data_IF_909704539836
#
_entry.id   IF_909704539836
#
_cell.length_a   1.000
_cell.length_b   1.000
_cell.length_c   1.000
_cell.angle_alpha   90.00
_cell.angle_beta   90.00
_cell.angle_gamma   90.00
#
_symmetry.space_group_name_H-M   'P 1'
#
loop_
_entity.id
_entity.type
_entity.pdbx_description
1 polymer ?
#
# COMPACT_ATOMS: atom_id res chain seq x y z
N UNK A 1 -20.25 -17.66 35.04
CA UNK A 1 -19.35 -17.34 34.18
C UNK A 1 -19.97 -16.83 32.36
N UNK A 2 -20.52 -15.62 32.30
CA UNK A 2 -20.97 -15.52 30.84
C UNK A 2 -20.12 -15.05 29.88
N UNK A 3 -19.80 -15.68 29.01
CA UNK A 3 -18.79 -15.48 27.88
C UNK A 3 -19.72 -14.22 27.09
N UNK A 4 -19.86 -12.80 26.94
CA UNK A 4 -20.00 -12.07 26.16
C UNK A 4 -19.29 -12.27 25.16
N UNK A 5 -20.11 -13.14 23.93
CA UNK A 5 -19.21 -12.82 22.55
C UNK A 5 -19.43 -11.51 21.93
N UNK A 6 -18.59 -10.52 22.68
CA UNK A 6 -18.49 -9.57 21.89
C UNK A 6 -17.60 -9.38 20.55
N UNK A 7 -18.56 -9.99 19.60
CA UNK A 7 -18.28 -10.35 18.13
C UNK A 7 -17.93 -8.83 17.34
N UNK A 8 -18.24 -7.88 17.76
CA UNK A 8 -18.01 -6.61 17.25
C UNK A 8 -17.80 -5.42 17.78
N UNK A 9 -16.68 -5.36 18.29
CA UNK A 9 -16.10 -3.96 19.39
C UNK A 9 -15.74 -2.96 17.83
N UNK A 10 -15.95 -1.39 18.59
CA UNK A 10 -15.98 -0.31 17.23
C UNK A 10 -14.57 -0.72 17.27
N UNK A 11 -13.70 -1.33 17.65
CA UNK A 11 -12.25 -0.90 17.42
C UNK A 11 -11.83 -1.72 16.19
N UNK A 12 -12.79 -2.80 16.38
CA UNK A 12 -12.32 -3.99 14.95
C UNK A 12 -13.25 -3.22 13.80
N UNK A 13 -13.85 -2.20 13.21
CA UNK A 13 -14.44 -1.94 12.85
C UNK A 13 -14.17 -0.37 12.28
N UNK A 14 -12.89 0.14 13.46
CA UNK A 14 -11.82 1.24 13.17
C UNK A 14 -11.05 0.67 12.14
N UNK A 15 -10.24 -0.98 11.99
CA UNK A 15 -9.74 -1.55 11.44
C UNK A 15 -9.99 -1.39 9.84
N UNK A 16 -11.25 -1.72 9.98
CA UNK A 16 -11.72 -1.76 8.61
C UNK A 16 -11.39 -0.68 7.15
N UNK A 17 -11.25 0.24 7.65
CA UNK A 17 -10.61 1.66 7.28
C UNK A 17 -9.69 1.42 5.90
N UNK A 18 -8.31 1.25 7.26
CA UNK A 18 -7.00 0.66 6.28
C UNK A 18 -7.13 -0.21 5.70
N UNK A 19 -8.21 -1.66 5.83
CA UNK A 19 -7.75 -2.43 5.26
C UNK A 19 -9.07 -2.27 4.15
N UNK A 20 -9.69 -1.51 3.94
CA UNK A 20 -10.88 -1.93 2.57
C UNK A 20 -9.81 -0.47 1.47
N UNK A 21 -8.98 0.18 2.20
CA UNK A 21 -8.10 1.11 1.52
C UNK A 21 -6.97 0.24 0.91
N UNK A 22 -6.30 -0.73 1.42
CA UNK A 22 -5.05 -1.20 0.82
C UNK A 22 -5.78 -2.49 -0.15
N UNK A 23 -7.24 -3.12 0.30
CA UNK A 23 -8.00 -3.98 -0.83
C UNK A 23 -8.75 -3.20 -1.95
N UNK A 24 -8.80 -2.23 -2.13
CA UNK A 24 -9.34 -1.54 -3.48
C UNK A 24 -7.87 -1.31 -4.18
N UNK A 25 -7.11 -1.21 -4.00
CA UNK A 25 -5.75 -1.31 -4.27
C UNK A 25 -5.32 -2.74 -4.52
N UNK A 26 -5.73 -3.74 -4.41
CA UNK A 26 -5.25 -4.92 -5.20
C UNK A 26 -6.55 -5.07 -6.17
N UNK A 27 -7.47 -4.41 -6.14
CA UNK A 27 -8.34 -4.63 -7.37
C UNK A 27 -8.29 -3.59 -8.92
N UNK A 28 -7.09 -3.46 -9.10
CA UNK A 28 -6.60 -2.25 -9.76
C UNK A 28 -7.01 -2.80 -11.36
N UNK A 29 -7.69 -2.22 -12.31
CA UNK A 29 -7.48 -2.35 -13.88
C UNK A 29 -6.41 -3.13 -14.51
N UNK A 30 -5.37 -3.12 -14.11
CA UNK A 30 -3.85 -3.61 -14.57
C UNK A 30 -3.91 -5.01 -14.04
N UNK A 31 -4.57 -5.70 -12.93
CA UNK A 31 -4.94 -6.99 -12.55
C UNK A 31 -5.91 -8.04 -13.31
N UNK A 32 -7.23 -7.07 -13.34
CA UNK A 32 -8.05 -8.25 -14.71
C UNK A 32 -7.70 -8.53 -15.66
N UNK A 33 -7.10 -7.65 -16.75
CA UNK A 33 -6.59 -7.83 -17.92
C UNK A 33 -5.81 -9.06 -18.06
N UNK A 34 -4.93 -9.62 -16.72
CA UNK A 34 -3.92 -10.38 -16.86
C UNK A 34 -5.05 -11.97 -16.37
N UNK A 35 -5.61 -11.57 -15.61
CA UNK A 35 -6.49 -12.83 -14.70
C UNK A 35 -7.47 -12.84 -16.40
N UNK A 36 -8.37 -11.91 -16.90
CA UNK A 36 -9.29 -12.29 -18.01
C UNK A 36 -8.78 -12.91 -19.21
N UNK A 37 -7.03 -12.44 -19.31
CA UNK A 37 -6.78 -13.29 -20.62
C UNK A 37 -6.02 -14.34 -20.06
N UNK A 38 -5.18 -15.09 -18.82
CA UNK A 38 -5.21 -16.21 -18.11
C UNK A 38 -6.73 -17.14 -18.01
N UNK A 39 -7.21 -16.65 -18.00
CA UNK A 39 -8.67 -17.39 -17.38
C UNK A 39 -9.66 -17.49 -19.21
N UNK A 40 -9.28 -16.67 -20.30
CA UNK A 40 -9.80 -17.27 -21.99
C UNK A 40 -8.41 -18.21 -22.80
N UNK A 41 -7.13 -18.32 -22.09
CA UNK A 41 -5.97 -19.34 -22.93
C UNK A 41 -6.02 -20.08 -21.97
N UNK A 42 -6.04 -20.59 -20.29
CA UNK A 42 -5.87 -21.50 -19.65
C UNK A 42 -7.18 -22.24 -19.00
N UNK A 43 -8.24 -21.30 -19.00
CA UNK A 43 -9.59 -21.69 -18.05
C UNK A 43 -9.05 -21.86 -16.99
N UNK A 44 -9.39 -22.38 -15.69
CA UNK A 44 -9.49 -23.03 -14.48
C UNK A 44 -8.18 -23.61 -14.27
N UNK A 45 -6.75 -23.77 -14.82
CA UNK A 45 -6.02 -23.91 -14.23
C UNK A 45 -5.13 -23.00 -13.81
N UNK A 46 -5.41 -21.99 -14.01
CA UNK A 46 -4.49 -20.74 -12.68
C UNK A 46 -5.40 -20.54 -11.55
N UNK A 47 -6.38 -20.84 -11.39
CA UNK A 47 -7.29 -20.43 -10.07
C UNK A 47 -6.38 -20.62 -8.83
N UNK A 48 -5.55 -22.20 -8.55
CA UNK A 48 -4.33 -22.35 -7.61
C UNK A 48 -3.26 -21.23 -7.66
N UNK A 49 -2.79 -20.83 -8.73
CA UNK A 49 -1.84 -19.98 -8.55
C UNK A 49 -2.05 -18.50 -8.30
N UNK A 50 -4.00 -18.29 -8.78
CA UNK A 50 -4.53 -16.82 -8.41
C UNK A 50 -4.56 -17.22 -6.65
N UNK A 51 -4.87 -18.05 -6.17
CA UNK A 51 -5.49 -18.47 -4.76
C UNK A 51 -4.22 -18.30 -3.69
N UNK A 52 -3.38 -18.73 -4.35
CA UNK A 52 -1.78 -18.96 -3.90
C UNK A 52 -1.27 -17.18 -3.60
N UNK A 53 -1.45 -16.54 -4.75
CA UNK A 53 -1.07 -15.15 -4.85
C UNK A 53 -1.68 -14.54 -3.78
N UNK A 54 -2.54 -14.38 -3.61
CA UNK A 54 -3.67 -14.06 -2.64
C UNK A 54 -3.47 -13.88 -0.99
N UNK A 55 -3.27 -15.48 -0.82
CA UNK A 55 -3.09 -15.87 0.53
C UNK A 55 -1.28 -15.11 0.45
N UNK A 56 -0.36 -15.48 0.24
CA UNK A 56 0.83 -14.30 0.41
C UNK A 56 0.67 -12.61 0.19
N UNK A 57 -0.41 -12.43 -0.71
CA UNK A 57 -0.42 -11.13 -0.46
C UNK A 57 -1.00 -11.07 0.93
N UNK A 58 -2.08 -11.81 1.36
CA UNK A 58 -2.76 -11.52 2.92
C UNK A 58 -1.62 -11.72 3.99
N UNK A 59 -0.55 -12.82 3.53
CA UNK A 59 0.63 -12.67 5.02
C UNK A 59 1.46 -11.65 4.88
N UNK A 60 1.41 -10.84 3.54
CA UNK A 60 2.70 -9.69 3.61
C UNK A 60 2.17 -8.70 4.38
N UNK A 61 0.71 -8.25 3.54
CA UNK A 61 0.09 -7.29 4.46
C UNK A 61 -0.32 -7.47 6.04
N UNK A 62 -0.54 -8.75 6.62
CA UNK A 62 -0.83 -8.91 7.73
C UNK A 62 0.93 -8.93 8.54
N UNK A 63 1.67 -9.10 8.19
CA UNK A 63 2.93 -8.47 8.57
C UNK A 63 3.29 -7.50 8.91
N UNK A 64 3.24 -6.16 7.71
CA UNK A 64 3.71 -5.40 7.44
C UNK A 64 2.38 -4.12 8.58
N UNK A 65 1.50 -4.87 9.00
CA UNK A 65 0.27 -4.39 9.74
C UNK A 65 0.63 -4.34 11.18
N UNK A 66 0.96 -5.46 11.65
CA UNK A 66 1.90 -6.13 13.01
C UNK A 66 2.89 -5.01 13.28
N UNK A 67 3.92 -5.00 12.09
CA UNK A 67 5.44 -4.41 12.65
C UNK A 67 4.49 -3.24 12.64
N UNK A 68 3.85 -2.32 11.59
CA UNK A 68 3.36 -0.83 12.51
C UNK A 68 2.67 -0.87 13.75
N UNK A 69 1.84 -1.64 13.81
CA UNK A 69 1.35 -1.68 15.11
C UNK A 69 2.40 -2.01 16.59
N UNK A 70 3.54 -2.68 16.04
CA UNK A 70 4.20 -3.25 17.67
C UNK A 70 5.35 -2.19 17.40
N UNK A 71 5.92 -1.50 16.39
CA UNK A 71 6.95 -0.24 16.11
C UNK A 71 6.04 1.17 16.68
N UNK A 72 5.15 1.08 16.15
CA UNK A 72 4.44 2.21 15.87
C UNK A 72 4.73 3.21 14.82
N UNK A 73 5.65 2.72 14.13
CA UNK A 73 6.17 3.20 13.05
C UNK A 73 5.79 2.70 11.50
N UNK A 74 6.10 3.72 10.74
CA UNK A 74 6.01 2.94 8.97
C UNK A 74 7.22 2.01 8.68
N UNK A 75 6.37 1.18 7.91
CA UNK A 75 7.57 0.06 7.04
C UNK A 75 8.84 0.81 6.60
N UNK A 76 8.81 2.10 5.90
CA UNK A 76 10.19 3.26 5.36
C UNK A 76 10.63 3.69 6.34
N UNK A 77 10.19 3.65 7.45
CA UNK A 77 10.60 4.58 8.53
C UNK A 77 11.59 3.60 9.47
N UNK A 78 11.15 2.20 9.62
CA UNK A 78 11.76 1.14 9.99
C UNK A 78 12.84 0.66 9.00
N UNK A 79 12.86 0.58 8.18
CA UNK A 79 13.36 0.74 6.90
C UNK A 79 14.82 1.70 7.39
N UNK A 80 14.48 2.99 7.57
CA UNK A 80 15.49 3.92 7.64
C UNK A 80 16.23 3.84 8.77
N UNK A 81 15.77 3.12 9.71
CA UNK A 81 16.40 3.39 11.68
C UNK A 81 16.94 2.06 11.24
N UNK A 82 17.41 1.04 10.46
CA UNK A 82 17.90 -0.04 10.18
C UNK A 82 19.31 -0.51 9.00
N UNK A 83 18.40 0.04 7.92
CA UNK A 83 19.50 -0.09 6.61
C UNK A 83 20.33 1.72 6.73
N UNK A 84 21.52 1.52 5.88
CA UNK A 84 22.40 2.55 5.36
C UNK A 84 21.74 3.85 4.60
N UNK A 85 22.19 4.86 4.60
CA UNK A 85 21.99 6.35 3.27
C UNK A 85 21.30 5.45 1.98
N UNK A 86 22.94 4.78 1.50
CA UNK A 86 22.76 4.38 0.57
C UNK A 86 21.68 3.44 -0.18
N UNK A 87 21.31 2.50 1.00
CA UNK A 87 20.25 1.86 0.73
C UNK A 87 18.72 1.58 0.78
N UNK A 88 18.74 2.66 1.65
CA UNK A 88 17.48 3.60 1.40
C UNK A 88 16.95 4.22 0.74
N UNK A 89 17.96 5.27 -0.33
CA UNK A 89 17.22 5.98 -1.33
C UNK A 89 17.29 4.93 -2.44
N UNK A 90 17.62 3.53 -2.32
CA UNK A 90 17.33 2.44 -3.52
C UNK A 90 15.92 2.35 -2.77
N UNK A 91 15.47 1.90 -1.93
CA UNK A 91 14.18 1.62 -1.64
C UNK A 91 12.93 2.85 -1.71
N UNK A 92 13.14 4.49 -1.37
CA UNK A 92 13.00 5.45 -2.21
C UNK A 92 12.64 5.39 -3.65
N UNK A 93 13.62 5.11 -4.52
CA UNK A 93 13.23 5.41 -5.42
C UNK A 93 12.49 3.95 -5.89
N UNK A 94 13.14 2.88 -5.41
CA UNK A 94 11.83 1.59 -6.22
C UNK A 94 10.14 2.21 -5.92
N UNK A 95 10.29 2.52 -4.67
CA UNK A 95 8.71 3.01 -4.34
C UNK A 95 8.37 3.56 -5.12
N UNK A 96 8.73 4.67 -5.22
CA UNK A 96 8.29 6.37 -6.28
C UNK A 96 7.68 5.31 -7.65
N UNK A 97 9.00 4.53 -8.05
CA UNK A 97 8.60 4.01 -9.24
C UNK A 97 7.61 3.14 -9.20
N UNK A 98 7.22 1.98 -8.13
CA UNK A 98 6.05 1.16 -8.49
C UNK A 98 4.70 1.88 -8.12
N UNK A 99 4.45 3.12 -7.12
CA UNK A 99 3.83 4.25 -7.28
C UNK A 99 3.19 4.72 -8.65
N UNK A 100 4.08 5.03 -9.31
CA UNK A 100 4.08 5.80 -10.43
C UNK A 100 3.58 4.98 -11.80
N UNK A 101 3.79 3.58 -11.53
CA UNK A 101 3.52 2.51 -12.44
C UNK A 101 1.77 2.74 -11.96
N UNK A 102 1.53 2.38 -10.62
CA UNK A 102 0.50 1.92 -10.72
C UNK A 102 -0.77 3.26 -10.89
N UNK A 103 -0.05 4.23 -11.04
CA UNK A 103 -0.98 5.96 -10.09
C UNK A 103 -0.99 6.39 -12.25
N UNK A 104 -0.58 5.71 -13.25
CA UNK A 104 -0.57 5.78 -14.80
C UNK A 104 -1.09 7.36 -14.74
N UNK A 105 0.23 7.94 -15.53
CA UNK A 105 0.72 9.29 -16.41
C UNK A 105 0.38 10.31 -15.32
N UNK A 106 -0.18 10.72 -14.14
CA UNK A 106 0.04 11.59 -13.77
C UNK A 106 0.53 12.77 -12.92
N UNK A 107 1.84 12.53 -12.77
CA UNK A 107 3.08 12.29 -12.29
C UNK A 107 3.41 13.34 -13.22
N UNK A 108 3.80 13.17 -14.68
CA UNK A 108 4.34 13.98 -15.70
C UNK A 108 3.43 14.94 -16.24
N UNK A 109 2.04 14.80 -15.84
CA UNK A 109 0.82 15.88 -15.86
C UNK A 109 1.41 16.94 -14.48
N UNK A 110 1.30 16.64 -13.31
CA UNK A 110 2.00 17.53 -11.96
C UNK A 110 3.27 18.41 -12.46
N UNK A 111 4.17 17.61 -13.20
CA UNK A 111 5.89 17.79 -13.28
C UNK A 111 5.59 19.23 -14.06
N UNK A 112 4.57 18.83 -15.59
CA UNK A 112 4.58 20.15 -16.04
C UNK A 112 3.39 20.91 -16.53
N UNK A 113 2.25 21.08 -16.06
CA UNK A 113 1.12 21.94 -15.18
C UNK A 113 1.36 21.90 -14.15
N UNK A 114 2.27 22.01 -13.14
CA UNK A 114 2.49 22.88 -11.76
C UNK A 114 1.94 22.50 -11.23
N UNK A 115 2.23 21.44 -10.20
CA UNK A 115 1.50 21.09 -8.81
C UNK A 115 1.11 22.06 -8.37
N UNK A 116 -0.22 22.59 -7.46
CA UNK A 116 -0.63 23.71 -6.68
C UNK A 116 -0.02 23.30 -5.31
N UNK A 117 1.31 22.33 -5.24
CA UNK A 117 2.00 21.81 -4.35
C UNK A 117 3.49 22.83 -4.44
N UNK A 118 3.58 23.84 -5.09
CA UNK A 118 4.61 24.55 -5.48
C UNK A 118 4.79 25.93 -4.41
N UNK A 119 3.16 25.90 -3.81
CA UNK A 119 3.32 27.26 -2.63
C UNK A 119 3.34 26.59 -1.11
N UNK A 120 3.68 25.27 -1.12
CA UNK A 120 3.38 24.49 0.65
C UNK A 120 4.78 23.67 0.63
N UNK A 121 5.35 23.35 -0.82
CA UNK A 121 6.88 22.98 -0.60
C UNK A 121 7.79 24.00 -0.06
N UNK A 122 7.83 25.13 0.45
CA UNK A 122 8.59 26.63 0.15
C UNK A 122 8.35 26.06 1.88
N UNK A 123 7.59 25.84 2.52
CA UNK A 123 7.09 26.00 4.09
C UNK A 123 7.55 24.58 4.90
N UNK A 124 7.73 23.41 4.09
CA UNK A 124 8.38 22.06 4.80
C UNK A 124 9.01 21.62 3.91
N UNK A 125 10.62 21.39 4.84
CA UNK A 125 11.61 20.14 4.28
C UNK A 125 11.22 19.06 3.99
N UNK A 126 10.04 18.45 4.05
CA UNK A 126 10.05 17.00 4.11
C UNK A 126 9.35 16.98 2.61
N UNK A 127 9.23 15.91 1.36
CA UNK A 127 8.13 16.42 0.36
C UNK A 127 7.02 15.19 1.03
N UNK A 128 5.57 16.05 1.14
CA UNK A 128 4.48 15.49 0.78
C UNK A 128 3.74 14.48 1.09
N UNK A 129 4.35 13.86 0.08
CA UNK A 129 3.57 12.41 -0.21
C UNK A 129 3.94 11.11 1.06
N UNK A 130 3.76 11.50 2.30
CA UNK A 130 4.20 10.84 3.24
C UNK A 130 3.56 11.53 4.29
N UNK A 131 2.38 12.32 4.07
CA UNK A 131 1.66 12.79 5.59
C UNK A 131 1.16 11.79 6.33
N UNK A 132 1.63 11.34 7.56
CA UNK A 132 0.97 11.21 8.55
C UNK A 132 -0.19 11.65 8.74
N UNK A 133 -0.94 11.01 8.72
CA UNK A 133 -2.56 11.78 9.51
C UNK A 133 -2.32 11.29 10.92
N UNK A 134 -1.79 12.42 11.80
CA UNK A 134 -1.84 12.19 13.06
C UNK A 134 -2.67 13.35 13.83
N UNK A 135 -3.79 12.85 14.11
CA UNK A 135 -4.76 13.52 14.93
C UNK A 135 -6.20 14.00 13.84
#
# INVERSE_FOLDING_TARGET
MRVKHRLFNRQSLAYLGPAFLVSVGYMDPGNWGTDIEGGARFGYRLLWVILLSNLMAVLLQSLSAKLGIATGRTLPENCQAHFGKKTNYFFWITAELAAMATHGHRFLSDLLYGSTADKVRHSVSIPVLLLKVTK
#
